data_IF_504257970018
#
_entry.id   IF_504257970018
#
_cell.length_a   1.000
_cell.length_b   1.000
_cell.length_c   1.000
_cell.angle_alpha   90.00
_cell.angle_beta   90.00
_cell.angle_gamma   90.00
#
_symmetry.space_group_name_H-M   'P 1'
#
loop_
_entity.id
_entity.type
_entity.pdbx_description
1 polymer ?
#
# COMPACT_ATOMS: atom_id res chain seq x y z
N UNK A 1 10.02 -19.03 -22.97
CA UNK A 1 10.18 -17.78 -22.96
C UNK A 1 8.64 -17.04 -23.29
N UNK A 2 7.83 -16.38 -22.72
CA UNK A 2 6.84 -15.70 -23.18
C UNK A 2 7.72 -14.31 -23.10
N UNK A 3 7.47 -13.87 -25.03
CA UNK A 3 7.73 -12.85 -25.39
C UNK A 3 6.97 -11.02 -24.90
N UNK A 4 6.30 -11.24 -23.69
CA UNK A 4 4.80 -10.46 -23.38
C UNK A 4 5.35 -9.83 -22.03
N UNK A 5 5.66 -10.47 -21.32
CA UNK A 5 6.10 -9.61 -19.76
C UNK A 5 6.96 -8.40 -19.66
N UNK A 6 6.63 -7.28 -20.12
CA UNK A 6 7.66 -5.85 -19.75
C UNK A 6 7.31 -5.20 -18.36
N UNK A 7 7.86 -5.74 -17.43
CA UNK A 7 8.07 -4.88 -16.36
C UNK A 7 7.71 -3.66 -16.45
N UNK A 8 6.51 -3.06 -15.72
CA UNK A 8 6.59 -1.52 -15.70
C UNK A 8 6.59 -1.15 -14.04
N UNK A 9 7.42 0.16 -13.73
CA UNK A 9 6.80 0.64 -12.54
C UNK A 9 5.23 1.31 -12.18
N UNK A 10 4.53 1.23 -11.49
CA UNK A 10 3.37 1.83 -11.06
C UNK A 10 3.38 3.09 -10.96
N UNK A 11 2.80 3.90 -11.45
CA UNK A 11 2.98 5.44 -11.49
C UNK A 11 1.79 5.82 -10.13
N UNK A 12 2.37 7.07 -9.32
CA UNK A 12 1.80 7.35 -8.07
C UNK A 12 1.69 9.16 -7.60
N UNK A 13 0.65 9.72 -7.54
CA UNK A 13 0.40 11.08 -7.01
C UNK A 13 1.17 11.30 -6.12
N UNK A 14 3.04 12.22 -6.50
CA UNK A 14 3.81 13.08 -5.59
C UNK A 14 2.87 13.60 -3.99
N UNK A 15 1.99 14.49 -4.43
CA UNK A 15 1.40 14.78 -3.42
C UNK A 15 0.62 14.26 -2.26
N UNK A 16 -0.64 12.73 -2.99
CA UNK A 16 -0.83 11.81 -1.86
C UNK A 16 0.32 11.64 -1.13
N UNK A 17 1.62 11.53 -1.62
CA UNK A 17 3.03 10.75 -0.91
C UNK A 17 3.50 11.35 -0.02
N UNK A 18 3.69 12.72 -0.18
CA UNK A 18 3.93 14.24 0.57
C UNK A 18 2.89 13.66 1.85
N UNK A 19 1.86 13.73 1.41
CA UNK A 19 0.91 14.14 2.59
C UNK A 19 0.61 12.90 3.28
N UNK A 20 0.84 11.73 2.69
CA UNK A 20 1.06 10.21 3.80
C UNK A 20 1.74 10.26 4.31
N UNK A 21 3.38 11.12 4.18
CA UNK A 21 4.48 10.86 5.32
C UNK A 21 4.29 11.73 5.88
N UNK A 22 3.71 12.96 5.79
CA UNK A 22 3.39 14.34 6.94
C UNK A 22 2.77 13.31 8.08
N UNK A 23 1.20 12.96 7.46
CA UNK A 23 0.19 12.36 8.74
C UNK A 23 1.06 11.40 9.54
N UNK A 24 1.39 10.11 8.59
CA UNK A 24 1.78 8.89 9.05
C UNK A 24 3.34 8.92 10.26
N UNK A 25 4.21 9.83 9.87
CA UNK A 25 5.72 10.03 10.02
C UNK A 25 6.19 8.84 9.84
N UNK A 26 6.18 8.74 8.34
CA UNK A 26 7.06 7.26 7.55
C UNK A 26 7.77 7.99 6.99
N UNK A 27 9.09 7.27 6.68
CA UNK A 27 10.09 7.47 4.96
C UNK A 27 9.43 7.69 4.18
N UNK A 28 9.49 8.94 3.60
CA UNK A 28 8.90 9.41 2.04
C UNK A 28 9.01 7.82 1.06
N UNK A 29 10.37 6.80 1.16
CA UNK A 29 10.24 5.90 0.30
C UNK A 29 9.00 4.95 0.98
N UNK A 30 8.52 4.94 1.96
CA UNK A 30 7.41 4.03 2.20
C UNK A 30 6.34 4.72 1.84
N UNK A 31 6.10 5.91 2.30
CA UNK A 31 4.86 6.85 1.71
C UNK A 31 5.13 6.41 0.00
N UNK A 32 5.64 6.72 -0.75
CA UNK A 32 5.49 6.27 -2.15
C UNK A 32 4.90 4.66 -2.52
N UNK A 33 5.46 3.76 -1.36
CA UNK A 33 4.88 2.48 -1.93
C UNK A 33 3.28 2.44 -1.29
N UNK A 34 3.39 2.82 -0.34
CA UNK A 34 1.70 2.86 0.11
C UNK A 34 0.97 3.27 -0.79
N UNK A 35 0.97 4.55 -1.40
CA UNK A 35 0.47 5.15 -2.28
C UNK A 35 0.31 4.38 -3.63
N UNK A 36 1.15 3.50 -4.15
CA UNK A 36 1.53 2.87 -5.04
C UNK A 36 0.67 1.64 -4.91
N UNK A 37 0.13 1.40 -3.78
CA UNK A 37 -0.95 0.18 -3.32
C UNK A 37 -2.01 0.21 -2.93
N UNK A 38 -1.96 2.09 -3.32
CA UNK A 38 -3.75 2.21 -3.53
C UNK A 38 -3.86 2.90 -1.60
N UNK A 39 -2.84 3.01 -0.90
CA UNK A 39 -3.19 3.45 0.42
C UNK A 39 -3.02 4.62 0.45
N UNK A 40 -3.99 5.83 0.75
CA UNK A 40 -4.03 7.05 0.81
C UNK A 40 -4.05 7.79 1.82
N UNK A 41 -5.22 7.13 2.69
CA UNK A 41 -5.23 7.73 4.20
C UNK A 41 -4.65 6.96 5.33
N UNK A 42 -4.11 7.97 6.00
CA UNK A 42 -3.75 7.21 7.69
C UNK A 42 -4.82 6.19 7.84
N UNK A 43 -6.04 5.94 7.88
CA UNK A 43 -7.04 5.35 8.65
C UNK A 43 -6.50 3.81 7.68
N UNK A 44 -6.24 3.87 6.29
CA UNK A 44 -5.51 2.38 5.27
C UNK A 44 -4.32 2.22 5.61
N UNK A 45 -3.73 3.22 6.07
CA UNK A 45 -2.11 2.93 6.11
C UNK A 45 -2.61 2.30 7.52
N UNK A 46 -2.81 2.31 8.65
CA UNK A 46 -3.12 2.02 10.34
C UNK A 46 -3.34 0.59 10.25
N UNK A 47 -4.42 0.45 9.13
CA UNK A 47 -4.93 -1.27 8.92
C UNK A 47 -3.92 -1.67 7.96
N UNK A 48 -3.45 -1.03 7.59
CA UNK A 48 -2.15 -2.31 6.99
C UNK A 48 -1.15 -2.83 7.33
N UNK A 49 -0.76 -1.82 8.04
CA UNK A 49 0.50 -2.37 9.21
C UNK A 49 -0.57 -3.00 9.96
N UNK A 50 -1.14 -2.59 10.97
CA UNK A 50 -1.39 -3.54 12.15
C UNK A 50 -3.15 -4.35 11.76
N UNK A 51 -2.52 -4.96 10.28
CA UNK A 51 -3.81 -6.12 10.20
C UNK A 51 -3.91 -7.23 11.41
N UNK A 52 -4.89 -6.96 11.88
CA UNK A 52 -5.83 -8.08 12.70
C UNK A 52 -6.57 -9.16 12.55
N UNK A 53 -5.72 -10.73 13.02
CA UNK A 53 -6.03 -11.93 12.22
C UNK A 53 -7.33 -11.50 12.72
N UNK A 54 -8.35 -11.00 12.94
CA UNK A 54 -9.97 -11.40 13.50
C UNK A 54 -9.97 -10.91 12.08
N UNK A 55 -10.13 -10.29 11.01
CA UNK A 55 -10.13 -10.13 9.55
C UNK A 55 -9.68 -10.89 8.22
N UNK A 56 -8.39 -12.18 9.18
CA UNK A 56 -8.36 -13.26 8.20
C UNK A 56 -9.91 -14.01 8.00
N UNK A 57 -10.44 -14.31 6.66
CA UNK A 57 -11.04 -15.01 6.44
C UNK A 57 -10.76 -15.88 6.41
N UNK A 58 -10.94 -17.43 7.10
CA UNK A 58 -10.82 -18.80 7.89
C UNK A 58 -10.50 -19.08 6.15
N UNK A 59 -9.30 -19.64 6.09
CA UNK A 59 -9.36 -20.32 4.27
C UNK A 59 -9.36 -21.29 4.31
N UNK A 60 -10.26 -22.04 5.17
CA UNK A 60 -11.00 -23.05 4.96
C UNK A 60 -12.51 -23.46 5.17
N UNK A 61 -12.82 -22.34 5.78
CA UNK A 61 -14.59 -21.88 5.72
C UNK A 61 -15.64 -23.28 4.64
N UNK A 62 -15.77 -24.61 5.01
CA UNK A 62 -15.95 -25.17 4.58
C UNK A 62 -17.59 -24.46 3.68
#
# INVERSE_FOLDING_TARGET
MNPGLIWKFREYCALDADKLQKQMNVSPVLAKLLVQRGIKSGEDTYSFFNKNLDALSEPFAL
#
